data_IF_899848694396
#
_entry.id   IF_899848694396
#
_cell.length_a   1.000
_cell.length_b   1.000
_cell.length_c   1.000
_cell.angle_alpha   90.00
_cell.angle_beta   90.00
_cell.angle_gamma   90.00
#
_symmetry.space_group_name_H-M   'P 1'
#
loop_
_entity.id
_entity.type
_entity.pdbx_description
1 polymer ?
#
# COMPACT_ATOMS: atom_id res chain seq x y z
N UNK A 1 -9.39 22.77 0.85
CA UNK A 1 -10.73 22.65 2.07
C UNK A 1 -10.77 21.39 2.04
N UNK A 2 -10.09 20.45 3.10
CA UNK A 2 -10.85 19.05 3.57
C UNK A 2 -11.78 18.76 4.60
N UNK A 3 -12.60 18.42 4.57
CA UNK A 3 -14.34 18.48 5.25
C UNK A 3 -13.94 16.78 5.84
N UNK A 4 -14.39 16.68 7.30
CA UNK A 4 -14.40 15.61 8.13
C UNK A 4 -16.01 15.24 7.29
N UNK A 5 -16.00 13.65 6.59
CA UNK A 5 -17.02 13.49 6.16
C UNK A 5 -17.77 12.30 7.38
N UNK A 6 -16.91 11.50 7.88
CA UNK A 6 -17.57 10.67 9.39
C UNK A 6 -16.16 10.70 10.07
N UNK A 7 -16.78 10.46 11.05
CA UNK A 7 -15.87 10.26 12.55
C UNK A 7 -16.38 8.77 13.16
N UNK A 8 -15.11 7.68 13.22
CA UNK A 8 -15.37 6.14 13.28
C UNK A 8 -14.62 6.23 14.22
N UNK A 9 -15.50 5.91 15.24
CA UNK A 9 -15.10 5.03 16.83
C UNK A 9 -15.21 3.62 16.30
N UNK A 10 -13.67 3.06 16.39
CA UNK A 10 -13.04 1.68 16.43
C UNK A 10 -13.19 0.91 17.35
N UNK A 11 -13.05 1.14 18.77
CA UNK A 11 -13.38 0.84 19.61
C UNK A 11 -12.18 -0.26 19.95
N UNK A 12 -10.90 0.05 19.07
CA UNK A 12 -9.56 -0.83 20.12
C UNK A 12 -9.09 0.00 21.12
N UNK A 13 -8.49 -1.08 21.65
CA UNK A 13 -7.76 -0.98 22.88
C UNK A 13 -6.48 -0.09 22.98
N UNK A 14 -5.61 -0.27 22.07
CA UNK A 14 -4.11 0.57 21.85
C UNK A 14 -4.35 1.30 20.23
N UNK A 15 -2.91 1.70 20.20
CA UNK A 15 -2.83 2.45 18.66
C UNK A 15 -3.30 1.82 17.73
N UNK A 16 -3.89 2.65 16.71
CA UNK A 16 -4.56 1.65 15.23
C UNK A 16 -3.18 2.02 14.30
N UNK A 17 -2.56 0.84 13.52
CA UNK A 17 -1.63 0.93 12.63
C UNK A 17 -1.96 1.52 10.98
N UNK A 18 -3.36 0.69 10.68
CA UNK A 18 -3.57 1.45 9.40
C UNK A 18 -4.97 0.79 9.02
N UNK A 19 -5.66 1.72 8.55
CA UNK A 19 -6.94 2.05 7.98
C UNK A 19 -7.22 2.01 6.25
N UNK A 20 -8.01 0.62 5.70
CA UNK A 20 -8.11 0.60 4.42
C UNK A 20 -9.60 0.45 4.35
N UNK A 21 -10.22 1.13 3.50
CA UNK A 21 -11.22 1.00 3.05
C UNK A 21 -11.71 0.34 1.15
N UNK A 22 -12.74 -0.93 1.85
CA UNK A 22 -12.94 -1.56 0.52
C UNK A 22 -13.16 -1.07 -0.66
N UNK A 23 -12.97 -1.99 -1.85
CA UNK A 23 -12.78 -1.08 -3.37
C UNK A 23 -13.96 0.03 -3.60
N UNK A 24 -15.26 -0.93 -2.95
CA UNK A 24 -16.79 0.23 -2.88
C UNK A 24 -17.06 1.34 -2.09
N UNK A 25 -15.81 1.20 -0.77
CA UNK A 25 -15.98 2.63 -0.68
C UNK A 25 -17.69 2.55 1.01
N UNK A 26 -17.32 0.90 0.96
CA UNK A 26 -18.45 0.45 2.29
C UNK A 26 -17.77 -0.45 3.24
N UNK A 27 -16.98 -0.69 2.96
CA UNK A 27 -15.93 -1.04 4.19
C UNK A 27 -14.99 -0.34 4.87
N UNK A 28 -14.91 -0.37 6.03
CA UNK A 28 -13.43 -0.05 6.31
C UNK A 28 -12.48 -1.39 7.66
N UNK A 29 -11.53 -1.65 6.97
CA UNK A 29 -10.35 -2.46 7.79
C UNK A 29 -9.50 -1.58 8.86
N UNK A 30 -9.85 -2.25 9.86
CA UNK A 30 -8.85 -1.07 10.60
C UNK A 30 -7.45 -2.20 11.64
N UNK A 31 -6.93 -2.10 11.55
CA UNK A 31 -5.68 -3.09 12.62
C UNK A 31 -4.91 -2.03 13.66
N UNK A 32 -4.80 -3.01 14.98
CA UNK A 32 -4.17 -2.30 15.65
C UNK A 32 -3.28 -3.06 16.76
N UNK A 33 -2.49 -2.51 17.67
CA UNK A 33 -1.66 -2.70 18.70
C UNK A 33 -2.35 -4.05 19.58
N UNK A 34 -3.45 -3.83 19.53
CA UNK A 34 -4.60 -4.53 20.29
C UNK A 34 -4.48 -6.34 19.90
N UNK A 35 -3.75 -6.36 18.58
CA UNK A 35 -3.56 -7.83 17.97
C UNK A 35 -5.38 -8.39 17.10
N UNK A 36 -6.40 -6.84 16.72
CA UNK A 36 -7.23 -7.36 16.28
C UNK A 36 -7.73 -6.64 15.24
N UNK A 37 -7.94 -7.01 13.89
CA UNK A 37 -8.55 -6.68 12.51
C UNK A 37 -9.86 -6.23 12.58
N UNK A 38 -10.61 -5.44 13.18
CA UNK A 38 -12.11 -4.81 12.97
C UNK A 38 -12.44 -4.55 11.77
N UNK A 39 -13.36 -5.18 11.35
CA UNK A 39 -14.04 -5.00 9.83
C UNK A 39 -15.52 -3.65 10.50
N UNK A 40 -15.72 -2.68 9.40
CA UNK A 40 -16.86 -2.00 10.03
C UNK A 40 -17.73 -1.96 8.73
N UNK A 41 -18.57 -1.75 8.35
CA UNK A 41 -19.93 -1.27 7.59
C UNK A 41 -19.94 0.01 7.66
N UNK A 42 -19.93 0.92 6.31
CA UNK A 42 -20.31 2.40 6.41
C UNK A 42 -21.19 2.81 5.01
N UNK A 43 -22.23 2.74 5.82
CA UNK A 43 -23.52 3.37 5.30
C UNK A 43 -24.16 4.08 5.44
N UNK A 44 -24.40 5.62 4.39
CA UNK A 44 -25.00 6.48 4.83
C UNK A 44 -24.28 7.07 6.36
N UNK A 45 -23.08 7.23 6.67
CA UNK A 45 -22.56 7.74 8.14
C UNK A 45 -22.77 7.06 8.94
N UNK A 46 -23.73 5.96 9.16
CA UNK A 46 -23.85 5.46 10.26
C UNK A 46 -22.53 4.21 10.61
N UNK A 47 -21.70 3.91 11.27
CA UNK A 47 -20.95 2.92 11.69
C UNK A 47 -21.25 1.48 12.29
N UNK A 48 -21.13 0.37 11.52
CA UNK A 48 -21.41 -0.49 12.31
C UNK A 48 -20.27 -1.59 12.36
N UNK A 49 -19.95 -2.16 13.57
CA UNK A 49 -18.93 -3.40 13.65
C UNK A 49 -19.34 -4.54 13.04
N UNK A 50 -18.87 -5.18 11.86
CA UNK A 50 -19.56 -6.20 11.11
C UNK A 50 -19.00 -7.67 11.86
N UNK A 51 -16.96 -7.18 11.96
CA UNK A 51 -16.88 -8.46 12.52
C UNK A 51 -15.50 -8.10 13.36
N UNK A 52 -15.09 -9.21 14.45
CA UNK A 52 -13.72 -8.93 15.26
C UNK A 52 -12.83 -10.03 14.68
N UNK A 53 -11.95 -9.67 13.98
CA UNK A 53 -11.29 -10.83 13.49
C UNK A 53 -9.82 -10.77 14.41
N UNK A 54 -10.06 -12.10 15.36
CA UNK A 54 -8.90 -12.47 16.13
C UNK A 54 -8.07 -14.23 15.96
N UNK A 55 -6.51 -13.71 15.38
CA UNK A 55 -5.64 -14.24 14.91
C UNK A 55 -4.35 -14.37 15.16
N UNK A 56 -4.25 -12.97 15.22
CA UNK A 56 -2.67 -12.84 15.44
C UNK A 56 -2.12 -12.80 16.73
N UNK A 57 -1.06 -12.61 17.39
CA UNK A 57 -0.38 -13.23 18.66
C UNK A 57 0.33 -11.86 18.97
N UNK A 58 0.34 -10.54 18.12
CA UNK A 58 1.22 -9.68 18.13
C UNK A 58 0.44 -8.77 17.64
N UNK A 59 0.81 -7.56 17.72
CA UNK A 59 0.68 -5.80 16.74
C UNK A 59 0.39 -5.91 15.91
N UNK A 60 -0.61 -5.82 14.74
CA UNK A 60 -1.14 -5.80 13.47
C UNK A 60 -0.70 -4.76 12.65
N UNK A 61 0.42 -4.62 11.28
CA UNK A 61 1.26 -3.18 11.03
C UNK A 61 -0.08 -2.94 10.24
N UNK A 62 -0.31 -3.87 9.07
CA UNK A 62 -0.59 -3.15 7.75
C UNK A 62 -1.98 -4.39 7.28
N UNK A 63 -3.48 -3.43 6.76
CA UNK A 63 -4.14 -4.55 5.73
C UNK A 63 -4.18 -3.90 4.88
N UNK A 64 -4.31 -5.06 3.87
CA UNK A 64 -4.92 -5.03 2.54
C UNK A 64 -6.40 -5.70 1.80
N UNK A 65 -6.99 -4.83 1.06
CA UNK A 65 -8.30 -5.54 0.80
C UNK A 65 -8.09 -5.99 -0.61
N UNK A 66 -8.45 -7.18 -1.09
CA UNK A 66 -8.41 -7.55 -2.57
C UNK A 66 -9.36 -7.66 -3.25
N UNK A 67 -8.69 -7.29 -4.44
CA UNK A 67 -9.89 -7.10 -6.01
C UNK A 67 -10.97 -7.85 -5.53
N UNK A 68 -12.50 -6.88 -5.41
CA UNK A 68 -14.06 -7.69 -5.20
C UNK A 68 -13.70 -9.14 -6.66
N UNK A 69 -13.57 -9.10 -7.64
CA UNK A 69 -13.09 -10.23 -8.54
C UNK A 69 -13.21 -11.49 -7.63
N UNK A 70 -12.49 -11.58 -6.87
CA UNK A 70 -11.97 -12.73 -6.11
C UNK A 70 -12.99 -12.90 -4.78
N UNK A 71 -14.17 -12.57 -4.54
CA UNK A 71 -15.08 -11.52 -3.38
C UNK A 71 -14.09 -11.21 -2.51
N UNK A 72 -14.66 -11.26 -1.21
CA UNK A 72 -14.21 -10.20 0.00
C UNK A 72 -13.04 -11.04 1.01
N UNK A 73 -12.06 -10.97 0.37
CA UNK A 73 -10.67 -11.42 0.83
C UNK A 73 -10.06 -10.00 1.34
N UNK A 74 -9.52 -10.11 2.56
CA UNK A 74 -8.81 -9.30 3.67
C UNK A 74 -7.38 -9.37 3.80
N UNK A 75 -6.41 -9.25 3.63
CA UNK A 75 -5.05 -9.14 3.91
C UNK A 75 -4.76 -8.90 5.11
N UNK A 76 -4.26 -9.34 6.38
CA UNK A 76 -3.51 -8.40 7.83
C UNK A 76 -1.70 -9.24 7.86
N UNK A 77 -1.01 -8.29 8.10
CA UNK A 77 0.20 -8.93 8.31
C UNK A 77 0.68 -8.15 10.24
N UNK A 78 1.27 -9.16 10.83
CA UNK A 78 1.80 -9.16 12.24
C UNK A 78 2.88 -8.78 12.78
N UNK A 79 3.54 -8.12 13.94
CA UNK A 79 4.67 -8.88 14.46
C UNK A 79 4.99 -10.42 14.80
N UNK A 80 4.07 -10.99 14.95
CA UNK A 80 3.63 -12.11 15.29
C UNK A 80 4.61 -13.39 14.09
N UNK A 81 4.89 -12.79 13.35
CA UNK A 81 5.48 -13.39 11.85
C UNK A 81 4.92 -13.96 10.84
N UNK A 82 3.30 -13.94 10.98
CA UNK A 82 2.31 -14.20 10.43
C UNK A 82 1.58 -13.15 9.47
N UNK A 83 1.15 -13.54 8.44
CA UNK A 83 -0.23 -13.31 7.67
C UNK A 83 -0.66 -14.15 7.34
N UNK A 84 -2.04 -13.21 7.53
CA UNK A 84 -3.55 -13.86 7.52
C UNK A 84 -4.10 -13.23 5.88
N UNK A 85 -4.54 -14.54 5.69
CA UNK A 85 -5.58 -13.90 4.82
C UNK A 85 -7.17 -14.45 5.13
N UNK A 86 -7.73 -13.36 5.34
CA UNK A 86 -9.54 -13.39 6.13
C UNK A 86 -10.38 -13.61 4.44
N UNK A 87 -11.49 -14.20 4.20
CA UNK A 87 -12.60 -14.72 3.93
C UNK A 87 -14.07 -14.60 4.10
N UNK A 88 -14.78 -13.62 3.68
CA UNK A 88 -16.14 -13.15 4.15
C UNK A 88 -17.31 -14.95 2.71
N UNK A 89 -17.28 -15.58 3.88
CA UNK A 89 -18.68 -16.71 3.49
C UNK A 89 -19.57 -16.89 4.26
N UNK A 90 -20.20 -15.61 4.33
CA UNK A 90 -21.79 -15.53 5.59
C UNK A 90 -20.85 -14.80 6.81
N UNK A 91 -20.02 -15.60 7.00
CA UNK A 91 -19.18 -15.16 8.48
C UNK A 91 -17.67 -14.98 7.95
N UNK A 92 -17.05 -14.04 8.70
CA UNK A 92 -15.35 -14.28 8.32
C UNK A 92 -14.68 -14.76 9.34
N UNK A 93 -13.77 -15.45 8.39
CA UNK A 93 -13.11 -16.89 8.68
C UNK A 93 -11.44 -16.60 8.00
N UNK A 94 -10.55 -17.38 8.71
CA UNK A 94 -9.02 -17.46 8.62
C UNK A 94 -9.15 -18.50 7.07
N UNK A 95 -8.96 -17.69 5.59
CA UNK A 95 -8.94 -18.79 4.65
C UNK A 95 -7.60 -19.42 4.44
N UNK A 96 -6.32 -18.45 4.63
CA UNK A 96 -5.10 -18.38 4.83
C UNK A 96 -4.08 -18.64 5.96
N UNK A 97 -2.98 -18.52 6.30
CA UNK A 97 -2.08 -18.43 6.98
C UNK A 97 -0.72 -18.62 6.74
N UNK A 98 0.35 -18.04 6.29
CA UNK A 98 1.23 -18.03 6.11
C UNK A 98 2.37 -17.45 7.21
N UNK A 99 3.13 -18.47 7.69
CA UNK A 99 3.99 -18.50 8.78
C UNK A 99 5.74 -18.64 8.67
N UNK A 100 6.19 -18.54 7.43
CA UNK A 100 7.66 -19.35 6.87
C UNK A 100 8.56 -17.82 7.52
N UNK A 101 7.97 -16.50 7.59
CA UNK A 101 8.87 -15.52 7.89
C UNK A 101 9.60 -15.73 9.66
N UNK A 102 10.58 -15.67 9.22
CA UNK A 102 11.67 -15.14 10.49
C UNK A 102 11.29 -14.26 11.44
N UNK A 103 10.55 -13.01 11.24
CA UNK A 103 10.68 -12.10 11.50
C UNK A 103 9.13 -11.44 11.28
N UNK A 104 9.09 -10.38 11.75
CA UNK A 104 7.69 -9.59 11.88
C UNK A 104 7.54 -9.30 10.65
N UNK A 105 6.27 -9.14 10.27
CA UNK A 105 5.65 -8.94 8.22
C UNK A 105 5.35 -7.80 8.63
N UNK A 106 6.17 -6.41 8.08
CA UNK A 106 5.72 -5.38 8.09
C UNK A 106 4.45 -4.64 6.96
N UNK A 107 4.76 -5.23 6.11
CA UNK A 107 3.83 -4.25 4.71
C UNK A 107 3.08 -5.97 4.17
N UNK A 108 1.57 -5.43 3.75
CA UNK A 108 1.57 -6.34 2.42
C UNK A 108 0.57 -5.98 1.13
N UNK A 109 1.14 -6.10 0.18
CA UNK A 109 0.27 -5.80 -1.02
C UNK A 109 -0.39 -6.23 -2.08
N UNK A 110 -1.92 -6.53 -2.47
CA UNK A 110 -2.31 -7.52 -3.46
C UNK A 110 -1.69 -6.66 -4.65
N UNK A 111 -1.25 -7.49 -5.75
CA UNK A 111 -0.90 -7.21 -6.55
C UNK A 111 -2.24 -6.61 -7.48
N UNK A 112 -2.35 -6.41 -9.10
CA UNK A 112 -3.05 -5.75 -9.88
C UNK A 112 -3.95 -6.97 -10.42
N UNK A 113 -5.17 -6.82 -9.91
CA UNK A 113 -6.03 -7.75 -10.38
C UNK A 113 -6.16 -8.87 -11.95
N UNK A 114 -5.45 -7.69 -12.73
CA UNK A 114 -5.19 -8.65 -13.82
C UNK A 114 -3.58 -9.84 -14.07
N UNK A 115 -3.11 -9.28 -12.85
CA UNK A 115 -2.19 -10.82 -12.34
C UNK A 115 -2.47 -11.97 -11.98
N UNK A 116 -3.58 -11.73 -11.21
CA UNK A 116 -4.04 -13.03 -10.51
C UNK A 116 -4.45 -12.30 -9.19
N UNK A 117 -4.52 -13.45 -8.16
CA UNK A 117 -4.50 -13.10 -6.84
C UNK A 117 -3.63 -13.21 -6.32
N UNK A 118 -2.35 -12.27 -6.22
CA UNK A 118 -0.81 -12.60 -5.60
C UNK A 118 -1.14 -11.42 -4.31
N UNK A 119 -0.65 -12.04 -3.49
CA UNK A 119 -0.12 -11.36 -2.02
C UNK A 119 1.18 -10.76 -2.43
N UNK A 120 2.10 -9.67 -2.44
CA UNK A 120 3.17 -9.40 -1.47
C UNK A 120 3.42 -9.08 0.09
N UNK A 121 4.62 -9.66 0.34
CA UNK A 121 4.29 -9.69 1.45
C UNK A 121 5.89 -9.22 2.19
N UNK A 122 6.30 -8.44 2.70
CA UNK A 122 8.27 -7.65 3.21
C UNK A 122 8.03 -7.90 4.46
N UNK A 123 9.26 -8.69 4.98
CA UNK A 123 9.20 -8.95 6.49
C UNK A 123 11.12 -8.08 6.71
N UNK A 124 10.60 -8.25 8.06
CA UNK A 124 12.02 -7.56 9.19
C UNK A 124 13.06 -8.36 9.40
N UNK A 125 12.79 -9.51 8.15
CA UNK A 125 13.83 -10.92 8.24
C UNK A 125 14.72 -10.42 7.29
N UNK A 126 14.36 -9.23 6.32
CA UNK A 126 14.63 -8.98 5.17
C UNK A 126 14.52 -9.61 3.52
N UNK A 127 13.61 -10.32 3.85
CA UNK A 127 13.11 -11.29 2.72
C UNK A 127 11.60 -10.83 2.17
N UNK A 128 11.06 -11.10 1.42
CA UNK A 128 9.70 -10.37 0.50
C UNK A 128 9.30 -11.78 -0.19
N UNK A 129 8.32 -12.12 0.57
CA UNK A 129 7.11 -13.39 -0.01
C UNK A 129 6.50 -13.14 -0.88
N UNK A 130 6.01 -13.64 -1.98
CA UNK A 130 4.68 -13.71 -2.98
C UNK A 130 4.40 -14.97 -3.01
N UNK A 131 2.81 -14.66 -2.45
CA UNK A 131 1.86 -15.36 -2.65
C UNK A 131 0.97 -15.53 -3.64
N UNK A 132 1.04 -16.91 -4.05
CA UNK A 132 0.36 -16.81 -5.34
C UNK A 132 -0.94 -17.93 -5.34
N UNK A 133 -2.07 -17.64 -5.16
CA UNK A 133 -3.18 -18.37 -5.69
C UNK A 133 -3.50 -19.18 -6.56
N UNK A 134 -3.16 -20.44 -6.89
CA UNK A 134 -3.85 -21.09 -7.61
C UNK A 134 -5.24 -21.55 -8.00
N UNK A 135 -5.50 -21.64 -8.88
CA UNK A 135 -7.18 -21.98 -9.40
C UNK A 135 -7.79 -23.07 -8.63
N UNK A 136 -7.08 -23.89 -8.08
CA UNK A 136 -7.55 -25.33 -7.57
C UNK A 136 -7.33 -24.79 -5.81
N UNK A 137 -6.90 -23.96 -5.64
CA UNK A 137 -7.47 -23.52 -4.54
C UNK A 137 -5.69 -23.64 -3.57
N UNK A 138 -4.64 -23.99 -4.00
CA UNK A 138 -3.24 -23.94 -3.19
C UNK A 138 -2.66 -22.91 -3.41
N UNK A 139 -1.78 -22.83 -2.57
CA UNK A 139 -0.82 -21.21 -2.41
C UNK A 139 0.51 -21.65 -2.73
N UNK A 140 0.86 -20.98 -3.78
CA UNK A 140 2.58 -21.25 -4.14
C UNK A 140 3.14 -19.71 -3.63
N UNK A 141 4.60 -20.38 -2.91
CA UNK A 141 5.00 -19.43 -2.22
C UNK A 141 6.13 -19.12 -2.96
N UNK A 142 6.92 -18.15 -3.28
CA UNK A 142 7.83 -17.85 -3.77
C UNK A 142 8.80 -16.41 -3.21
N UNK A 143 9.74 -16.97 -2.66
CA UNK A 143 10.53 -16.35 -1.56
C UNK A 143 11.74 -15.65 -2.01
N UNK A 144 11.81 -14.29 -1.87
CA UNK A 144 12.81 -13.69 -2.40
C UNK A 144 13.74 -13.11 -1.31
N UNK A 145 14.91 -13.83 -1.10
CA UNK A 145 15.37 -13.75 0.24
C UNK A 145 16.80 -12.88 0.08
N UNK A 146 17.01 -12.62 1.16
CA UNK A 146 17.62 -11.19 1.21
C UNK A 146 17.59 -9.68 0.21
N UNK A 147 16.57 -9.79 0.33
CA UNK A 147 15.69 -8.18 -0.61
C UNK A 147 16.67 -7.10 -0.13
N UNK A 148 16.84 -7.20 1.51
CA UNK A 148 17.36 -5.78 2.25
C UNK A 148 17.77 -6.65 2.94
N UNK A 149 19.44 -5.87 3.24
CA UNK A 149 20.22 -6.61 4.38
C UNK A 149 20.24 -6.33 5.61
N UNK A 150 19.20 -5.46 6.49
CA UNK A 150 18.59 -5.70 7.70
C UNK A 150 17.12 -6.01 7.63
N UNK A 151 16.04 -5.00 6.65
CA UNK A 151 14.75 -5.80 6.72
C UNK A 151 14.20 -4.97 6.13
N UNK A 152 12.78 -5.20 5.61
CA UNK A 152 12.01 -4.55 4.61
C UNK A 152 10.56 -3.93 5.19
N UNK A 153 10.41 -2.51 5.05
CA UNK A 153 9.68 -1.99 6.29
C UNK A 153 8.12 -2.02 5.18
N UNK A 154 8.09 -1.61 3.75
CA UNK A 154 6.94 -1.45 2.30
C UNK A 154 7.78 -2.11 1.72
N UNK A 155 6.41 -2.39 0.58
CA UNK A 155 6.11 -3.00 -0.67
C UNK A 155 4.98 -2.85 -1.30
N UNK A 156 4.79 -1.94 -2.58
CA UNK A 156 4.17 -1.96 -3.51
C UNK A 156 4.57 -2.38 -4.66
N UNK A 157 3.27 -2.54 -5.31
CA UNK A 157 2.70 -3.14 -6.71
C UNK A 157 2.97 -2.06 -8.09
N UNK A 158 4.07 -2.52 -8.91
CA UNK A 158 3.69 -1.58 -10.34
C UNK A 158 2.46 -1.94 -10.56
N UNK A 159 1.90 -0.86 -10.84
CA UNK A 159 0.49 -0.88 -12.07
C UNK A 159 0.48 -1.93 -13.22
N UNK A 160 -0.22 -2.60 -13.31
CA UNK A 160 -0.43 -3.10 -14.66
C UNK A 160 -1.19 -2.20 -15.87
N UNK A 161 0.13 -1.68 -15.96
CA UNK A 161 -0.50 -0.78 -16.97
C UNK A 161 -0.33 -1.94 -18.40
N UNK A 162 -1.67 -2.09 -19.21
CA UNK A 162 -1.51 -2.73 -20.35
C UNK A 162 -1.48 -1.88 -21.55
N UNK A 163 -0.22 -2.17 -22.23
CA UNK A 163 -0.09 -1.31 -22.96
C UNK A 163 -1.26 -1.02 -24.21
N UNK A 164 -1.58 -0.42 -24.61
CA UNK A 164 -2.80 -0.04 -25.71
C UNK A 164 -2.16 -0.38 -27.08
N UNK A 165 -2.31 -1.74 -27.19
CA UNK A 165 -2.19 -1.81 -28.88
C UNK A 165 -2.34 -0.84 -30.15
N UNK A 166 -2.90 0.29 -29.81
CA UNK A 166 -3.12 0.89 -30.86
C UNK A 166 -2.37 2.25 -30.60
N UNK A 167 -1.69 1.79 -30.01
CA UNK A 167 0.14 2.76 -29.84
C UNK A 167 1.17 1.84 -30.95
N UNK A 168 1.03 0.66 -30.68
CA UNK A 168 1.88 -0.01 -31.35
C UNK A 168 1.39 -0.99 -32.39
N UNK A 169 1.08 -0.49 -33.73
CA UNK A 169 0.95 -1.31 -34.54
C UNK A 169 1.72 -1.85 -35.72
N UNK A 170 2.56 -1.86 -35.02
CA UNK A 170 3.45 -3.38 -35.68
C UNK A 170 3.22 -4.72 -34.52
N UNK A 171 2.97 -4.70 -33.73
CA UNK A 171 2.88 -5.67 -32.41
C UNK A 171 1.72 -6.36 -33.21
N UNK A 172 1.70 -7.25 -33.88
CA UNK A 172 0.89 -8.68 -33.95
C UNK A 172 0.72 -9.28 -32.97
N UNK A 173 1.15 -9.04 -31.58
CA UNK A 173 1.27 -10.56 -30.65
C UNK A 173 -0.22 -9.50 -29.95
N UNK A 174 -0.75 -11.20 -29.19
CA UNK A 174 -1.99 -10.84 -28.13
C UNK A 174 -1.53 -9.74 -26.98
N UNK A 175 -2.39 -9.23 -26.49
CA UNK A 175 -2.30 -8.33 -25.42
C UNK A 175 -1.01 -9.18 -24.48
N UNK A 176 -0.21 -9.46 -24.17
CA UNK A 176 0.69 -9.50 -23.47
C UNK A 176 0.95 -8.56 -21.79
N UNK A 177 0.67 -8.67 -20.94
CA UNK A 177 0.41 -8.52 -19.84
C UNK A 177 1.87 -7.81 -19.76
N UNK A 178 1.98 -6.44 -18.80
CA UNK A 178 3.74 -6.07 -18.29
C UNK A 178 4.41 -7.02 -17.89
N UNK A 179 5.78 -7.13 -17.89
CA UNK A 179 6.31 -8.01 -16.52
C UNK A 179 6.10 -7.53 -14.86
N UNK A 180 5.61 -8.57 -13.84
CA UNK A 180 5.39 -7.79 -12.53
C UNK A 180 6.31 -7.11 -12.15
N UNK A 181 6.49 -6.42 -11.64
CA UNK A 181 7.17 -5.21 -11.03
C UNK A 181 6.78 -5.30 -9.42
N UNK A 182 7.34 -5.04 -8.54
CA UNK A 182 7.27 -4.65 -7.25
C UNK A 182 8.63 -3.80 -6.81
N UNK A 183 8.07 -2.61 -6.00
CA UNK A 183 9.07 -2.43 -5.31
C UNK A 183 8.83 -2.43 -3.74
N UNK A 184 10.34 -1.80 -3.28
CA UNK A 184 10.26 -2.45 -1.79
C UNK A 184 11.60 -1.49 -1.13
N UNK A 185 10.78 -0.96 -0.16
CA UNK A 185 11.60 -0.13 0.74
C UNK A 185 12.27 -0.66 2.38
N UNK A 186 13.36 -0.60 2.45
CA UNK A 186 14.39 -1.57 3.75
C UNK A 186 15.19 -0.79 4.64
N UNK A 187 15.26 -1.21 5.87
CA UNK A 187 16.10 -0.98 6.93
C UNK A 187 17.90 -0.35 6.10
N UNK A 188 18.06 -0.48 5.26
CA UNK A 188 19.57 -0.73 4.69
C UNK A 188 18.99 0.77 3.75
N UNK A 189 18.50 1.48 3.91
CA UNK A 189 18.06 2.86 2.94
C UNK A 189 17.81 2.47 1.71
N UNK A 190 18.16 1.98 1.53
CA UNK A 190 17.82 1.30 -0.21
C UNK A 190 16.03 1.49 0.20
N UNK A 191 16.01 2.02 -1.95
CA UNK A 191 14.66 1.73 -2.62
C UNK A 191 14.78 0.64 -3.34
N UNK A 192 14.59 -0.74 -3.73
CA UNK A 192 14.72 -1.65 -4.88
C UNK A 192 13.43 -2.14 -5.84
N UNK A 193 13.78 -2.20 -6.79
CA UNK A 193 12.98 -2.34 -8.00
C UNK A 193 13.30 -3.76 -8.51
N UNK A 194 11.98 -4.99 -8.28
CA UNK A 194 12.16 -5.83 -8.31
C UNK A 194 11.41 -6.40 -9.51
N UNK A 195 11.52 -7.35 -10.53
CA UNK A 195 11.12 -7.94 -12.16
C UNK A 195 10.86 -9.24 -11.66
N UNK A 196 9.69 -9.94 -12.30
CA UNK A 196 9.38 -11.31 -12.49
C UNK A 196 10.30 -11.60 -13.42
N UNK A 197 11.39 -12.64 -13.29
CA UNK A 197 11.59 -13.01 -14.85
C UNK A 197 11.71 -14.80 -15.18
N UNK A 198 10.56 -15.20 -15.43
CA UNK A 198 9.87 -16.58 -15.85
C UNK A 198 9.90 -16.81 -14.22
N UNK A 199 10.54 -17.77 -13.76
CA UNK A 199 9.92 -18.68 -12.16
C UNK A 199 10.91 -17.51 -11.08
N UNK A 200 11.56 -16.91 -11.33
CA UNK A 200 12.35 -16.07 -10.36
C UNK A 200 12.37 -14.73 -10.45
N UNK A 201 12.29 -14.33 -9.21
CA UNK A 201 12.52 -12.51 -9.36
C UNK A 201 14.09 -11.79 -9.14
N UNK A 202 14.16 -10.95 -10.18
CA UNK A 202 15.35 -10.20 -10.21
C UNK A 202 15.43 -8.72 -9.91
N UNK A 203 16.49 -8.26 -9.27
CA UNK A 203 16.69 -6.58 -8.92
C UNK A 203 17.36 -6.59 -10.01
N UNK A 204 15.84 -5.31 -10.33
CA UNK A 204 16.50 -4.46 -11.95
C UNK A 204 16.89 -3.10 -11.52
N UNK A 205 16.62 -2.68 -10.75
CA UNK A 205 17.24 -1.36 -9.88
C UNK A 205 17.24 -0.91 -8.66
N UNK A 206 18.20 -0.33 -7.79
CA UNK A 206 18.84 0.00 -7.22
C UNK A 206 18.98 1.72 -7.03
N UNK A 207 18.09 2.05 -6.04
CA UNK A 207 17.77 3.28 -5.98
C UNK A 207 18.31 3.99 -4.11
N UNK A 208 19.56 4.22 -4.50
CA UNK A 208 20.40 4.77 -3.19
C UNK A 208 20.48 6.43 -3.37
N UNK A 209 19.10 7.11 -2.72
CA UNK A 209 19.45 8.69 -2.02
C UNK A 209 19.21 8.83 -0.77
N UNK A 210 18.03 8.11 -0.23
CA UNK A 210 17.66 7.79 1.47
C UNK A 210 19.23 7.54 2.33
N UNK A 211 19.08 8.19 3.33
CA UNK A 211 20.14 8.68 3.94
C UNK A 211 19.89 7.60 5.22
N UNK A 212 18.97 6.72 5.91
CA UNK A 212 18.44 6.65 7.02
C UNK A 212 16.96 5.31 6.31
N UNK A 213 16.44 4.62 7.53
CA UNK A 213 15.58 3.86 7.12
C UNK A 213 14.47 4.16 5.86
N UNK A 214 14.61 3.00 4.86
CA UNK A 214 12.69 4.16 4.07
C UNK A 214 11.63 2.92 5.00
N UNK A 215 10.53 4.48 5.26
CA UNK A 215 9.19 3.64 6.23
C UNK A 215 8.72 3.47 4.80
N UNK A 216 7.96 3.62 3.43
CA UNK A 216 7.25 3.41 3.48
C UNK A 216 7.58 3.96 1.96
N UNK A 217 7.04 2.69 0.89
CA UNK A 217 7.08 3.08 -0.46
C UNK A 217 5.51 2.63 -1.42
N UNK A 218 5.42 3.86 -2.45
CA UNK A 218 4.21 3.76 -3.21
C UNK A 218 4.37 3.70 -4.46
N UNK A 219 4.00 2.95 -5.47
CA UNK A 219 3.86 2.95 -7.04
C UNK A 219 2.76 3.86 -7.25
N UNK A 220 2.77 5.16 -7.78
CA UNK A 220 1.97 5.84 -8.62
C UNK A 220 1.24 4.86 -9.14
N UNK A 221 -0.37 5.09 -9.12
CA UNK A 221 -1.24 4.58 -10.87
C UNK A 221 -1.25 5.07 -11.72
N UNK A 222 -0.52 4.66 -12.76
CA UNK A 222 -0.14 5.43 -13.88
C UNK A 222 -1.22 5.16 -14.67
N UNK A 223 -2.23 5.95 -15.19
CA UNK A 223 -3.19 5.92 -15.97
C UNK A 223 -3.32 6.61 -17.58
N UNK A 224 -3.17 5.77 -18.14
CA UNK A 224 -2.46 6.21 -19.70
C UNK A 224 -0.93 7.07 -20.33
N UNK A 225 -0.50 7.43 -18.62
CA UNK A 225 0.71 8.00 -19.32
C UNK A 225 1.89 7.01 -19.18
N UNK A 226 3.02 6.75 -20.21
CA UNK A 226 4.41 6.27 -19.72
C UNK A 226 4.87 6.03 -18.68
N UNK A 227 4.83 7.72 -18.18
CA UNK A 227 5.96 8.01 -16.97
C UNK A 227 5.35 7.41 -15.43
N UNK A 228 6.44 6.25 -15.25
CA UNK A 228 5.65 5.72 -14.23
C UNK A 228 6.28 6.37 -12.92
N UNK A 229 5.59 6.91 -11.76
CA UNK A 229 6.41 7.49 -10.74
C UNK A 229 6.29 6.44 -9.41
N UNK A 230 7.21 6.88 -8.29
CA UNK A 230 7.41 6.06 -6.87
C UNK A 230 7.11 7.30 -6.21
N UNK A 231 6.56 7.06 -4.98
CA UNK A 231 7.10 7.85 -3.80
C UNK A 231 7.87 7.20 -2.89
N UNK A 232 8.69 7.34 -2.44
CA UNK A 232 9.64 6.72 -1.22
C UNK A 232 9.77 7.89 0.14
N UNK A 233 9.18 7.20 1.35
CA UNK A 233 9.13 8.28 2.86
C UNK A 233 10.44 7.52 3.75
N UNK A 234 11.65 8.03 4.39
CA UNK A 234 12.43 7.49 5.15
C UNK A 234 12.53 8.45 6.41
N UNK A 235 13.24 8.00 7.59
CA UNK A 235 13.42 8.06 8.84
C UNK A 235 14.34 9.60 8.30
N UNK A 236 15.36 9.70 7.28
CA UNK A 236 15.58 11.39 6.85
C UNK A 236 14.99 12.45 6.67
N UNK A 237 13.49 12.27 7.54
CA UNK A 237 12.64 13.10 6.81
C UNK A 237 12.23 13.63 5.60
N UNK A 238 12.80 13.03 4.82
CA UNK A 238 12.18 13.93 3.05
C UNK A 238 11.47 12.40 2.86
N UNK A 239 10.71 12.95 1.85
CA UNK A 239 10.16 12.30 0.90
C UNK A 239 10.82 12.58 -0.68
N UNK A 240 11.08 11.65 -1.33
CA UNK A 240 11.62 11.69 -2.83
C UNK A 240 10.50 10.97 -3.93
N UNK A 241 10.40 11.77 -5.15
CA UNK A 241 9.31 11.00 -5.71
C UNK A 241 10.81 11.03 -6.71
N UNK A 242 10.53 9.67 -7.14
CA UNK A 242 10.90 8.73 -8.16
C UNK A 242 10.19 9.15 -9.32
N UNK A 243 11.19 9.12 -10.74
CA UNK A 243 10.23 9.04 -11.72
C UNK A 243 11.46 8.51 -13.39
N UNK A 244 10.76 7.75 -14.05
CA UNK A 244 10.99 7.29 -14.99
C UNK A 244 10.19 7.13 -16.55
N UNK A 245 10.53 7.36 -17.48
CA UNK A 245 9.85 7.40 -18.53
C UNK A 245 9.68 5.53 -19.35
N UNK A 246 11.24 5.34 -19.18
CA UNK A 246 11.03 3.42 -19.38
C UNK A 246 11.03 2.61 -19.14
N UNK A 247 11.84 2.98 -17.50
CA UNK A 247 11.20 1.96 -16.38
C UNK A 247 12.34 1.70 -15.79
N UNK A 248 13.77 1.85 -16.81
CA UNK A 248 15.07 1.63 -16.65
C UNK A 248 16.19 2.62 -15.88
N UNK A 249 15.61 3.91 -16.00
CA UNK A 249 16.42 5.18 -16.34
C UNK A 249 15.27 5.36 -15.01
N UNK A 250 15.74 5.89 -13.54
CA UNK A 250 15.26 6.68 -12.86
C UNK A 250 15.93 8.13 -11.90
N UNK A 251 15.45 8.69 -12.25
CA UNK A 251 15.19 10.37 -12.08
C UNK A 251 14.73 10.44 -10.51
N UNK A 252 15.51 10.93 -9.48
CA UNK A 252 15.28 11.24 -8.02
C UNK A 252 14.80 12.94 -7.75
N UNK A 253 13.83 13.04 -7.50
CA UNK A 253 13.46 14.48 -6.99
C UNK A 253 13.51 14.69 -5.28
N UNK A 254 13.98 15.28 -4.66
CA UNK A 254 13.47 15.43 -3.10
C UNK A 254 11.92 16.61 -3.33
N UNK A 255 11.12 15.93 -2.90
CA UNK A 255 9.70 16.58 -2.69
C UNK A 255 9.69 17.25 -1.68
N UNK A 256 10.28 17.24 -0.61
CA UNK A 256 10.21 18.37 0.95
C UNK A 256 10.92 17.73 1.75
N UNK A 257 12.11 18.66 2.53
CA UNK A 257 12.08 17.79 3.62
C UNK A 257 11.32 18.38 4.76
N UNK A 258 10.70 17.26 5.84
CA UNK A 258 9.84 17.65 6.63
C UNK A 258 10.55 17.56 8.10
N UNK A 259 10.22 18.77 9.34
CA UNK A 259 10.77 18.94 10.65
C UNK A 259 10.67 17.81 11.53
N UNK A 260 9.95 16.23 10.97
CA UNK A 260 9.85 15.19 11.90
C UNK A 260 9.91 13.83 10.66
N UNK A 261 10.26 12.81 10.97
CA UNK A 261 9.65 11.46 10.63
C UNK A 261 8.77 11.43 9.89
N UNK A 262 9.09 10.75 8.41
CA UNK A 262 7.66 10.56 7.47
C UNK A 262 7.31 9.19 7.61
N UNK A 263 5.86 8.94 7.89
CA UNK A 263 5.83 7.28 8.54
C UNK A 263 5.19 6.97 7.22
N UNK A 264 4.20 7.08 6.12
CA UNK A 264 3.65 6.83 5.50
C UNK A 264 3.43 7.32 3.97
N UNK A 265 3.29 7.25 2.57
CA UNK A 265 3.06 7.74 1.74
C UNK A 265 1.83 6.54 0.97
N UNK A 266 1.47 7.71 0.26
CA UNK A 266 -0.23 6.99 -0.40
C UNK A 266 -0.51 8.35 -1.43
N UNK A 267 -0.49 7.24 -2.90
CA UNK A 267 -1.06 8.14 -4.12
C UNK A 267 -2.74 8.13 -3.86
N UNK A 268 -3.39 9.17 -4.55
CA UNK A 268 -4.45 9.32 -5.08
C UNK A 268 -4.79 8.39 -6.20
N UNK A 269 -6.19 7.60 -6.54
CA UNK A 269 -6.62 6.67 -7.37
C UNK A 269 -5.92 7.31 -8.99
N UNK A 270 -6.38 8.45 -9.37
CA UNK A 270 -5.84 9.01 -10.18
C UNK A 270 -3.95 9.37 -10.78
N UNK A 271 -3.35 8.81 -9.30
CA UNK A 271 -1.74 8.76 -9.36
C UNK A 271 -1.41 10.56 -9.45
N UNK A 272 -2.02 11.22 -9.01
CA UNK A 272 -1.44 12.86 -9.23
C UNK A 272 -1.55 13.81 -7.66
N UNK A 273 -2.54 12.81 -6.67
CA UNK A 273 -2.03 13.82 -5.29
C UNK A 273 -1.03 13.14 -4.28
N UNK A 274 -0.38 13.28 -3.80
CA UNK A 274 0.33 12.64 -3.36
C UNK A 274 -0.06 12.82 -1.28
N UNK A 275 -0.41 12.01 -0.57
CA UNK A 275 -0.83 11.94 1.25
C UNK A 275 0.33 11.78 1.42
N UNK A 276 1.03 12.56 2.34
CA UNK A 276 2.18 12.45 3.51
C UNK A 276 2.41 12.42 5.08
N UNK A 277 2.28 11.08 5.36
CA UNK A 277 1.94 11.19 7.03
C UNK A 277 3.23 11.92 7.61
N UNK A 278 3.56 12.76 8.31
CA UNK A 278 4.47 12.75 8.86
C UNK A 278 4.27 12.46 10.80
N UNK A 279 5.49 12.57 11.41
CA UNK A 279 5.58 12.26 12.83
C UNK A 279 5.19 13.49 13.79
N UNK A 280 4.90 14.61 12.95
CA UNK A 280 4.17 15.94 13.55
C UNK A 280 2.43 15.66 14.06
N UNK A 281 2.24 14.64 13.39
CA UNK A 281 0.73 14.02 13.42
C UNK A 281 -0.17 14.97 12.62
N UNK A 282 1.17 14.99 11.37
CA UNK A 282 0.01 16.23 10.22
C UNK A 282 -0.06 15.23 9.37
N UNK A 283 -0.80 15.60 8.07
CA UNK A 283 -0.77 14.63 7.14
C UNK A 283 -1.02 15.99 6.16
N UNK A 284 -0.08 16.17 5.36
CA UNK A 284 0.30 16.87 3.91
C UNK A 284 -0.03 16.32 2.82
N UNK A 285 -0.50 17.33 1.95
CA UNK A 285 -1.19 16.93 0.54
C UNK A 285 -0.41 17.62 -0.32
N UNK A 286 -0.23 17.41 -1.59
CA UNK A 286 0.64 17.31 -2.62
C UNK A 286 0.33 17.12 -4.13
N UNK A 287 0.74 18.06 -4.70
CA UNK A 287 0.80 17.63 -6.25
C UNK A 287 1.64 18.21 -6.84
N UNK A 288 2.08 17.82 -8.50
CA UNK A 288 2.98 18.45 -9.33
C UNK A 288 1.89 19.63 -9.92
N UNK A 289 2.68 20.19 -10.70
CA UNK A 289 2.13 21.32 -11.23
C UNK A 289 2.78 21.69 -12.97
N UNK A 290 2.13 22.11 -13.66
CA UNK A 290 3.02 21.73 -15.12
C UNK A 290 3.85 22.17 -15.40
N UNK A 291 4.87 23.07 -14.02
CA UNK A 291 6.07 23.01 -14.29
C UNK A 291 7.02 21.99 -13.61
N UNK A 292 6.60 21.12 -13.55
CA UNK A 292 6.83 19.72 -12.59
C UNK A 292 7.47 19.74 -11.57
N UNK A 293 7.59 21.14 -10.69
CA UNK A 293 7.13 21.54 -9.06
C UNK A 293 6.46 20.93 -8.49
N UNK A 294 6.63 20.30 -6.74
CA UNK A 294 5.46 19.93 -6.24
C UNK A 294 4.80 20.91 -5.27
N UNK A 295 4.21 21.46 -5.11
CA UNK A 295 3.48 22.21 -4.05
C UNK A 295 2.14 21.53 -3.30
N UNK A 296 2.39 22.07 -2.05
CA UNK A 296 1.70 21.59 -0.95
C UNK A 296 0.60 22.13 -0.99
N UNK A 297 -0.58 21.23 -1.38
CA UNK A 297 -2.14 21.65 -1.46
C UNK A 297 -3.05 22.04 -0.04
N UNK A 298 -2.53 21.44 0.73
CA UNK A 298 -3.81 21.17 2.02
C UNK A 298 -2.95 20.61 3.39
N UNK A 299 -2.30 21.48 4.48
CA UNK A 299 -1.84 20.43 5.89
C UNK A 299 -3.38 19.85 6.50
N UNK A 300 -3.65 19.04 7.02
CA UNK A 300 -4.22 18.72 8.14
C UNK A 300 -3.77 18.19 9.06
N UNK A 301 -4.20 18.82 10.49
CA UNK A 301 -3.40 18.34 11.64
C UNK A 301 -4.69 17.49 12.54
N UNK A 302 -4.80 17.11 13.70
CA UNK A 302 -5.62 16.24 14.33
C UNK A 302 -6.46 17.12 14.97
N UNK A 303 -7.79 17.08 14.41
CA UNK A 303 -8.80 17.59 15.19
C UNK A 303 -8.79 18.73 14.23
N UNK A 304 -8.70 19.10 12.93
CA UNK A 304 -8.96 19.69 12.58
C UNK A 304 -10.15 19.43 11.31
N UNK A 305 -11.25 19.27 11.72
CA UNK A 305 -12.04 18.87 10.61
C UNK A 305 -13.63 19.17 11.03
N UNK A 306 -14.04 20.49 10.90
CA UNK A 306 -15.50 20.70 11.43
C UNK A 306 -16.47 19.95 10.38
N UNK A 307 -17.22 18.81 11.12
CA UNK A 307 -18.43 18.52 10.60
C UNK A 307 -19.11 19.43 9.67
N UNK A 308 -19.46 19.48 8.27
CA UNK A 308 -20.36 20.27 8.02
C UNK A 308 -21.53 20.49 8.55
N UNK A 309 -21.93 21.41 9.33
CA UNK A 309 -22.92 21.18 10.24
C UNK A 309 -23.73 21.22 9.47
N UNK A 310 -24.97 20.21 9.63
CA UNK A 310 -26.66 20.04 9.06
C UNK A 310 -27.29 21.93 9.27
N UNK A 311 -26.94 22.48 7.74
CA UNK A 311 -27.94 23.68 7.64
C UNK A 311 -29.09 23.34 8.16
N UNK A 312 -29.89 23.59 9.10
CA UNK A 312 -31.19 23.22 9.04
C UNK A 312 -31.50 24.58 8.32
N UNK A 313 -32.07 24.07 6.94
CA UNK A 313 -33.28 25.03 6.64
C UNK A 313 -34.74 24.38 7.27
N UNK A 314 -34.45 25.46 8.24
CA UNK A 314 -36.16 25.75 8.91
C UNK A 314 -36.69 27.29 7.97
N UNK A 315 -37.98 26.75 7.78
CA UNK A 315 -38.68 27.74 7.15
C UNK A 315 -39.24 26.79 5.60
#
# INVERSE_FOLDING_TARGET
MVSVLNTVDTGHEDIIHDAEMDYYGLRLATCSSDHSVKIFDIRNGTQSLKADLKGHYGPVWQVAWAHPKYGNLLASCSYDRKVIIWKEAGEWQKFYEYNSHDSSVNSVAWAPHEFGLILACGSSDGSVSILISNPDGSWEVKKITNAHTIGCNAVSWCPATSINPALDPTSSARPSLPPKRIVTGGCDNLVKIWKEEGDRWVEETKLEVHSDWVRDVAWAPSIGLPRSTIASCSQDRRVIIWTSDDNVQWNSTVLNTFDDVVWNVSWSLNGNILAVSGGDNKVSLWRENNEGQWICISEVSKGQGQMAGNEQRAL
#
